data_IF_771933565640
#
_entry.id   IF_771933565640
#
_cell.length_a   1.000
_cell.length_b   1.000
_cell.length_c   1.000
_cell.angle_alpha   90.00
_cell.angle_beta   90.00
_cell.angle_gamma   90.00
#
_symmetry.space_group_name_H-M   'P 1'
#
loop_
_entity.id
_entity.type
_entity.pdbx_description
1 polymer ?
#
# COMPACT_ATOMS: atom_id res chain seq x y z
N UNK A 1 -25.40 -27.73 2.69
CA UNK A 1 -24.82 -27.09 1.72
C UNK A 1 -23.37 -26.71 2.24
N UNK A 2 -22.50 -26.77 1.03
CA UNK A 2 -21.10 -26.79 1.57
C UNK A 2 -20.60 -24.85 1.49
N UNK A 3 -20.15 -24.73 2.23
CA UNK A 3 -19.90 -23.05 2.48
C UNK A 3 -18.72 -22.87 2.46
N UNK A 4 -18.23 -21.98 1.56
CA UNK A 4 -16.97 -21.20 1.22
C UNK A 4 -16.45 -19.44 2.11
N UNK A 5 -15.75 -19.79 2.82
CA UNK A 5 -15.08 -18.30 2.95
C UNK A 5 -14.44 -17.70 2.00
N UNK A 6 -14.58 -15.81 1.63
CA UNK A 6 -14.02 -15.37 0.68
C UNK A 6 -12.80 -15.11 0.92
N UNK A 7 -11.87 -15.04 0.39
CA UNK A 7 -10.69 -14.64 0.99
C UNK A 7 -10.17 -13.02 0.43
N UNK A 8 -11.17 -12.62 0.00
CA UNK A 8 -11.14 -10.88 0.16
C UNK A 8 -11.42 -10.81 0.73
N UNK A 9 -13.40 -10.74 1.25
CA UNK A 9 -14.07 -10.18 2.07
C UNK A 9 -14.15 -10.77 3.28
N UNK A 10 -14.39 -11.90 3.23
CA UNK A 10 -14.18 -13.05 4.32
C UNK A 10 -15.32 -13.34 4.77
N UNK A 11 -16.20 -13.08 4.22
CA UNK A 11 -17.57 -13.31 3.74
C UNK A 11 -18.04 -15.26 3.59
N UNK A 12 -18.94 -15.89 4.10
CA UNK A 12 -19.33 -17.03 3.77
C UNK A 12 -20.45 -17.28 2.84
N UNK A 13 -20.18 -17.96 1.84
CA UNK A 13 -20.49 -18.17 0.85
C UNK A 13 -21.23 -19.38 0.21
N UNK A 14 -22.11 -19.55 -0.08
CA UNK A 14 -22.55 -21.30 -0.93
C UNK A 14 -21.86 -21.36 -2.00
N UNK A 15 -21.25 -22.40 -2.70
CA UNK A 15 -20.38 -23.19 -3.10
C UNK A 15 -20.77 -22.64 -4.84
N UNK A 16 -22.03 -22.33 -5.34
CA UNK A 16 -22.69 -21.85 -6.72
C UNK A 16 -22.11 -20.41 -6.45
N UNK A 17 -22.42 -19.81 -5.75
CA UNK A 17 -21.85 -18.39 -5.63
C UNK A 17 -20.56 -17.91 -5.22
N UNK A 18 -20.01 -18.52 -4.98
CA UNK A 18 -18.53 -18.33 -4.25
C UNK A 18 -17.62 -18.15 -5.90
N UNK A 19 -17.83 -18.42 -7.52
CA UNK A 19 -16.84 -18.17 -7.86
C UNK A 19 -17.46 -16.83 -8.74
N UNK A 20 -18.59 -16.77 -8.74
CA UNK A 20 -19.13 -15.18 -9.62
C UNK A 20 -18.50 -13.78 -8.39
N UNK A 21 -19.13 -13.94 -7.06
CA UNK A 21 -18.62 -13.26 -6.06
C UNK A 21 -16.65 -12.88 -6.28
N UNK A 22 -16.22 -14.07 -6.40
CA UNK A 22 -14.64 -13.96 -6.55
C UNK A 22 -14.43 -13.28 -7.69
N UNK A 23 -14.86 -13.39 -8.74
CA UNK A 23 -14.52 -12.60 -10.00
C UNK A 23 -14.90 -11.03 -9.92
N UNK A 24 -15.88 -10.71 -9.22
CA UNK A 24 -16.58 -9.28 -8.54
C UNK A 24 -15.12 -8.44 -8.23
N UNK A 25 -14.13 -9.34 -7.30
CA UNK A 25 -13.22 -8.67 -6.72
C UNK A 25 -11.87 -8.74 -7.67
N UNK A 26 -11.90 -9.30 -8.47
CA UNK A 26 -10.81 -9.55 -9.67
C UNK A 26 -11.36 -8.33 -10.66
N UNK A 27 -12.33 -7.77 -10.86
CA UNK A 27 -12.95 -6.57 -11.91
C UNK A 27 -11.48 -5.64 -11.46
N UNK A 28 -11.18 -4.97 -12.81
CA UNK A 28 -10.56 -3.60 -12.35
C UNK A 28 -11.21 -2.78 -13.19
N UNK A 29 -10.99 -1.62 -12.39
CA UNK A 29 -11.68 -0.47 -12.68
C UNK A 29 -11.56 0.14 -14.08
N UNK A 30 -12.34 1.37 -14.72
CA UNK A 30 -11.59 1.43 -16.40
C UNK A 30 -10.83 2.39 -16.61
N UNK A 31 -9.95 3.23 -15.46
CA UNK A 31 -8.32 3.06 -15.33
C UNK A 31 -7.23 2.14 -15.38
N UNK A 32 -7.84 0.66 -15.72
CA UNK A 32 -6.73 -0.27 -15.00
C UNK A 32 -6.55 -0.36 -13.87
N UNK A 33 -6.97 0.12 -12.59
CA UNK A 33 -6.56 -0.39 -11.11
C UNK A 33 -7.25 -1.27 -10.56
N UNK A 34 -6.95 -1.74 -9.70
CA UNK A 34 -7.69 -3.12 -8.45
C UNK A 34 -8.69 -2.08 -7.85
N UNK A 35 -10.44 -2.69 -7.90
CA UNK A 35 -11.12 -1.97 -7.23
C UNK A 35 -11.00 -1.85 -5.52
N UNK A 36 -10.41 -2.89 -4.81
CA UNK A 36 -10.04 -2.96 -3.56
C UNK A 36 -8.57 -2.53 -3.36
N UNK A 37 -8.43 -1.86 -2.03
CA UNK A 37 -6.77 -1.65 -1.81
C UNK A 37 -7.23 -1.80 -0.23
N UNK A 38 -5.55 -2.11 0.78
CA UNK A 38 -5.78 -2.67 1.76
C UNK A 38 -5.13 -0.73 2.16
N UNK A 39 -6.01 -0.05 2.62
CA UNK A 39 -6.19 1.31 3.33
C UNK A 39 -6.21 1.55 5.03
N UNK A 40 -5.00 2.36 5.28
CA UNK A 40 -5.53 2.90 6.72
C UNK A 40 -6.92 3.83 6.89
N UNK A 41 -7.64 3.17 7.77
CA UNK A 41 -9.05 4.18 7.76
C UNK A 41 -8.87 5.72 6.91
N UNK A 42 -10.19 6.37 6.52
CA UNK A 42 -9.91 7.69 6.38
C UNK A 42 -9.58 8.60 7.12
N UNK A 43 -9.77 8.22 8.43
CA UNK A 43 -9.46 9.75 9.47
C UNK A 43 -7.92 9.50 9.84
N UNK A 44 -7.37 8.23 10.00
CA UNK A 44 -5.73 7.76 10.03
C UNK A 44 -4.80 8.37 8.82
N UNK A 45 -5.42 8.73 7.28
CA UNK A 45 -4.94 9.21 6.22
C UNK A 45 -4.81 10.79 6.25
N UNK A 46 -5.94 11.33 6.83
CA UNK A 46 -6.25 12.46 7.06
C UNK A 46 -4.85 13.49 7.51
N UNK A 47 -3.98 13.76 6.83
CA UNK A 47 -3.41 14.81 6.90
C UNK A 47 -1.92 14.56 6.25
N UNK A 48 -1.48 15.71 5.99
CA UNK A 48 -0.49 16.06 4.69
C UNK A 48 -0.59 15.99 3.33
N UNK A 49 -0.40 17.12 2.86
CA UNK A 49 -0.16 17.56 1.47
C UNK A 49 0.90 16.69 0.84
N UNK A 50 0.08 16.01 -0.30
CA UNK A 50 1.00 15.46 -1.09
C UNK A 50 2.06 16.04 -2.58
N UNK A 51 2.43 17.40 -2.10
CA UNK A 51 2.93 18.13 -3.05
C UNK A 51 4.79 17.36 -3.16
N UNK A 52 5.21 17.01 -3.91
CA UNK A 52 6.65 16.69 -4.08
C UNK A 52 6.42 15.23 -3.78
N UNK A 53 4.98 14.66 -3.79
CA UNK A 53 5.40 13.06 -3.75
C UNK A 53 5.09 12.06 -4.84
N UNK A 54 5.85 11.52 -4.91
CA UNK A 54 6.12 10.84 -6.46
C UNK A 54 4.52 9.61 -6.49
N UNK A 55 3.49 9.74 -7.53
CA UNK A 55 2.11 9.26 -7.73
C UNK A 55 2.28 8.58 -8.72
N UNK A 56 2.99 8.22 -9.84
CA UNK A 56 3.21 7.59 -11.51
C UNK A 56 4.35 7.12 -11.21
N UNK A 57 4.31 5.70 -11.37
CA UNK A 57 5.54 4.96 -11.63
C UNK A 57 5.65 4.50 -13.14
N UNK A 58 6.63 4.05 -13.57
CA UNK A 58 6.48 3.52 -15.13
C UNK A 58 7.29 1.97 -15.00
N UNK A 59 6.87 0.86 -15.39
CA UNK A 59 7.83 -0.57 -15.51
C UNK A 59 7.91 -0.89 -16.76
N UNK A 60 9.11 -1.17 -16.65
CA UNK A 60 10.24 -0.84 -17.92
C UNK A 60 9.79 -2.30 -19.06
N UNK A 61 9.56 -3.19 -18.22
CA UNK A 61 8.86 -5.03 -19.11
C UNK A 61 7.79 -4.57 -19.72
N UNK A 62 6.86 -3.98 -19.29
CA UNK A 62 5.45 -3.65 -20.07
C UNK A 62 5.13 -2.18 -20.63
N UNK A 63 6.08 -1.59 -20.92
CA UNK A 63 6.38 -0.17 -21.39
C UNK A 63 4.73 0.90 -20.47
N UNK A 64 4.56 0.49 -19.31
CA UNK A 64 3.30 1.28 -19.06
C UNK A 64 3.70 2.15 -17.79
N UNK A 65 2.82 3.05 -17.79
CA UNK A 65 2.62 3.85 -16.39
C UNK A 65 1.57 3.54 -15.65
N UNK A 66 1.66 3.62 -14.11
CA UNK A 66 0.85 3.47 -12.98
C UNK A 66 0.75 4.51 -12.34
N UNK A 67 -0.39 5.30 -12.13
CA UNK A 67 -0.75 6.24 -11.23
C UNK A 67 -1.21 5.31 -9.92
N UNK A 68 -0.86 5.18 -8.64
CA UNK A 68 -0.87 5.14 -7.62
C UNK A 68 -2.13 5.82 -6.69
N UNK A 69 -3.31 5.16 -6.66
CA UNK A 69 -4.33 6.21 -5.87
C UNK A 69 -3.94 6.61 -4.84
N UNK A 70 -4.28 7.77 -4.69
CA UNK A 70 -4.07 8.91 -3.68
C UNK A 70 -4.46 8.19 -1.55
N UNK A 71 -5.13 7.52 -1.68
CA UNK A 71 -5.70 6.71 -0.07
C UNK A 71 -4.51 5.93 -0.32
N UNK A 72 -3.59 4.96 -1.34
CA UNK A 72 -2.61 4.17 -1.34
C UNK A 72 -1.43 5.40 -0.81
N UNK A 73 -1.60 6.20 -1.31
CA UNK A 73 -0.06 6.67 -0.96
C UNK A 73 -0.01 7.61 0.33
N UNK A 74 -1.19 7.92 1.18
CA UNK A 74 -1.36 8.51 2.30
C UNK A 74 -1.40 7.54 3.59
N UNK A 75 -1.77 6.14 2.84
CA UNK A 75 -1.71 4.89 4.05
C UNK A 75 -0.57 4.79 4.24
N UNK A 76 0.70 4.20 3.03
CA UNK A 76 2.15 3.70 2.85
C UNK A 76 2.77 5.23 3.90
N UNK A 77 2.56 6.56 3.68
CA UNK A 77 3.50 7.53 4.12
C UNK A 77 3.62 7.36 5.35
N UNK A 78 2.14 6.80 5.90
CA UNK A 78 1.78 7.04 7.54
C UNK A 78 2.55 5.67 7.88
N UNK A 79 2.61 4.60 7.40
CA UNK A 79 3.26 3.36 7.78
C UNK A 79 3.39 2.65 6.83
N UNK A 80 4.69 3.07 6.50
CA UNK A 80 5.64 1.78 5.17
C UNK A 80 5.56 0.69 5.18
N UNK A 81 5.31 -0.24 6.06
CA UNK A 81 5.50 -1.38 6.43
C UNK A 81 3.70 -1.84 6.53
N UNK A 82 2.55 -1.21 6.13
CA UNK A 82 1.66 -1.62 5.35
C UNK A 82 1.29 -2.57 4.50
N UNK A 83 2.11 -2.30 3.53
CA UNK A 83 2.49 -3.14 2.66
C UNK A 83 3.83 -3.68 2.43
N UNK A 84 4.29 -4.75 2.97
CA UNK A 84 5.35 -5.66 3.31
C UNK A 84 5.52 -6.36 1.83
N UNK A 85 5.46 -6.99 1.14
CA UNK A 85 5.36 -7.68 0.21
C UNK A 85 6.33 -7.61 -0.79
N UNK A 86 6.63 -6.50 -1.06
CA UNK A 86 7.82 -5.30 -2.01
C UNK A 86 6.93 -5.52 -3.69
N UNK A 87 5.96 -5.54 -3.53
CA UNK A 87 4.99 -5.90 -4.96
C UNK A 87 4.45 -4.59 -4.53
N UNK A 88 3.83 -4.34 -6.13
CA UNK A 88 3.38 -3.26 -6.40
C UNK A 88 2.47 -3.94 -7.91
N UNK A 89 0.87 -3.26 -8.06
CA UNK A 89 0.29 -3.97 -8.90
C UNK A 89 0.14 -2.64 -10.27
N UNK A 90 0.87 -3.31 -11.38
CA UNK A 90 1.04 -2.84 -12.79
C UNK A 90 -0.27 -2.77 -13.35
N UNK A 91 -0.88 -1.35 -13.98
CA UNK A 91 -1.89 -1.84 -14.79
C UNK A 91 -1.95 -2.30 -16.24
N UNK A 92 -0.79 -2.32 -16.90
CA UNK A 92 -0.19 -2.68 -18.24
C UNK A 92 -0.14 -4.46 -17.86
N UNK A 93 0.82 -5.09 -17.08
CA UNK A 93 0.58 -5.99 -16.62
C UNK A 93 -0.98 -6.86 -16.36
N UNK A 94 -1.21 -5.92 -15.06
CA UNK A 94 -2.73 -6.35 -14.40
C UNK A 94 -2.20 -7.18 -13.47
N UNK A 95 -1.32 -7.26 -13.09
CA UNK A 95 -0.77 -8.39 -11.97
C UNK A 95 0.08 -7.18 -11.09
N UNK A 96 0.32 -7.75 -9.82
CA UNK A 96 1.84 -7.26 -8.54
C UNK A 96 2.50 -7.99 -9.76
N UNK A 97 3.82 -6.47 -9.23
CA UNK A 97 4.85 -6.90 -10.06
C UNK A 97 5.94 -6.00 -8.90
N UNK A 98 7.33 -6.91 -8.86
CA UNK A 98 8.04 -6.69 -8.03
C UNK A 98 8.74 -5.11 -8.10
N UNK A 99 8.75 -4.53 -6.89
CA UNK A 99 8.66 -2.82 -6.70
C UNK A 99 10.37 -2.77 -6.86
N UNK A 100 11.17 -3.48 -7.41
CA UNK A 100 12.53 -3.45 -7.70
C UNK A 100 12.43 -3.18 -9.56
N UNK A 101 11.57 -3.23 -9.97
CA UNK A 101 10.98 -3.23 -11.38
C UNK A 101 10.51 -2.18 -11.69
N UNK A 102 9.78 -1.48 -11.18
CA UNK A 102 9.23 0.23 -10.98
C UNK A 102 9.89 1.39 -10.75
N UNK A 103 9.68 2.52 -11.29
CA UNK A 103 10.84 3.47 -11.40
C UNK A 103 9.64 4.55 -11.47
N UNK A 104 9.94 5.55 -10.17
CA UNK A 104 9.20 6.65 -10.49
C UNK A 104 9.26 7.48 -11.11
N UNK A 105 7.61 8.49 -12.05
CA UNK A 105 8.15 9.03 -13.33
C UNK A 105 8.70 10.65 -12.17
N UNK A 106 8.42 11.09 -11.62
CA UNK A 106 8.77 12.49 -10.88
C UNK A 106 10.07 12.62 -10.47
N UNK A 107 10.50 11.23 -9.88
CA UNK A 107 11.83 11.55 -9.25
C UNK A 107 12.98 10.85 -9.82
N UNK A 108 12.50 9.74 -10.75
CA UNK A 108 13.53 8.85 -11.59
C UNK A 108 14.23 7.70 -10.29
N UNK A 109 13.76 7.74 -9.17
CA UNK A 109 14.57 7.13 -8.20
C UNK A 109 13.14 5.74 -8.36
N UNK A 110 14.71 4.04 -8.18
CA UNK A 110 13.43 3.17 -8.17
C UNK A 110 12.45 2.78 -6.76
N UNK A 111 11.26 2.12 -6.76
CA UNK A 111 10.08 2.11 -6.13
C UNK A 111 11.32 1.02 -4.78
N UNK A 112 11.40 0.19 -5.02
CA UNK A 112 12.23 -0.19 -3.78
C UNK A 112 12.89 0.40 -2.77
N UNK A 113 13.99 1.11 -3.49
CA UNK A 113 15.12 2.12 -2.80
C UNK A 113 14.23 3.06 -2.64
N UNK A 114 13.34 3.83 -2.71
CA UNK A 114 12.30 4.61 -2.03
C UNK A 114 11.51 4.31 -0.61
N UNK A 115 10.74 2.76 -0.72
CA UNK A 115 10.38 2.24 0.15
C UNK A 115 10.87 2.24 1.34
N UNK A 116 12.32 1.38 1.52
CA UNK A 116 13.28 1.10 2.20
C UNK A 116 13.88 2.42 2.94
N UNK A 117 13.75 3.84 1.82
CA UNK A 117 14.11 4.64 2.91
C UNK A 117 13.33 5.11 3.49
N UNK A 118 12.12 5.11 3.14
CA UNK A 118 11.10 5.12 3.75
C UNK A 118 10.56 4.13 5.47
N UNK A 119 11.23 3.62 4.92
CA UNK A 119 11.02 2.18 6.42
C UNK A 119 11.85 2.41 7.48
N UNK A 120 13.22 2.95 6.92
CA UNK A 120 14.26 3.55 7.87
C UNK A 120 14.11 4.64 8.75
N UNK A 121 13.19 5.59 7.98
CA UNK A 121 12.71 6.73 8.26
C UNK A 121 12.23 6.83 9.30
N UNK A 122 10.79 5.60 9.08
CA UNK A 122 9.63 5.49 9.95
C UNK A 122 10.19 4.51 11.42
N UNK A 123 11.42 3.85 11.31
CA UNK A 123 11.74 2.54 12.10
C UNK A 123 12.59 4.11 13.17
N UNK A 124 13.73 4.43 12.58
CA UNK A 124 14.19 5.28 13.52
C UNK A 124 13.00 6.52 14.28
N UNK A 125 12.40 7.01 13.74
CA UNK A 125 10.72 7.53 14.68
C UNK A 125 10.27 7.03 15.43
N UNK A 126 9.95 6.02 15.18
CA UNK A 126 9.54 5.25 16.50
C UNK A 126 9.94 5.00 17.62
N UNK A 127 11.76 4.44 17.24
CA UNK A 127 12.84 3.81 18.54
C UNK A 127 12.91 5.60 18.95
N UNK A 128 13.02 6.81 18.56
CA UNK A 128 13.17 8.09 19.19
C UNK A 128 11.82 8.34 20.02
N UNK A 129 10.53 8.21 19.55
CA UNK A 129 9.51 8.52 20.16
C UNK A 129 9.57 7.34 21.66
N UNK A 130 9.58 6.03 21.61
CA UNK A 130 10.12 4.86 22.52
C UNK A 130 10.72 5.87 23.48
N UNK A 131 12.35 5.97 23.40
CA UNK A 131 13.23 6.63 24.02
C UNK A 131 12.92 8.12 25.01
N UNK A 132 12.08 9.12 24.13
CA UNK A 132 11.51 9.90 24.71
C UNK A 132 10.35 9.61 26.14
N UNK A 133 9.73 8.57 25.73
CA UNK A 133 8.91 8.30 26.41
C UNK A 133 9.44 7.73 27.86
N UNK A 134 10.61 6.81 27.70
CA UNK A 134 10.92 5.92 28.47
C UNK A 134 11.86 7.65 29.52
N UNK A 135 12.47 8.48 28.59
CA UNK A 135 13.14 9.49 29.87
C UNK A 135 11.82 10.31 29.91
N UNK A 136 11.18 10.09 29.78
CA UNK A 136 9.47 11.30 30.62
C UNK A 136 9.40 10.55 32.10
N UNK A 137 9.06 8.77 31.62
CA UNK A 137 8.65 8.23 32.74
C UNK A 137 9.70 8.18 34.13
N UNK A 138 10.81 8.35 33.34
CA UNK A 138 12.41 7.92 34.77
C UNK A 138 12.43 9.11 34.91
N UNK A 139 12.24 10.35 34.58
CA UNK A 139 12.13 11.46 35.38
C UNK A 139 10.69 12.19 35.93
N UNK A 140 9.89 11.69 35.75
CA UNK A 140 8.77 11.89 36.54
C UNK A 140 8.16 11.13 37.27
N UNK A 141 9.28 10.00 38.01
CA UNK A 141 9.25 9.21 39.05
C UNK A 141 9.83 9.16 40.40
N UNK A 142 10.66 10.61 40.20
CA UNK A 142 11.60 11.35 41.08
C UNK A 142 10.51 12.66 41.64
#
# INVERSE_FOLDING_TARGET
MKKYRCEFCHEWLDQEDYLRHHQEHLKLRPDGQQNEYVTLPPKEREQASLEGIPCIYYHAKCDSYTRMPEEIIRSYLKNPYLYSADMSFCTGCKTHVPCLELVWTETGENMQLYNDRLRAEFSYSQEQSFLKRVWQWLNQSI
#
